data_IF_275083403514
#
_entry.id   IF_275083403514
#
_cell.length_a   1.000
_cell.length_b   1.000
_cell.length_c   1.000
_cell.angle_alpha   90.00
_cell.angle_beta   90.00
_cell.angle_gamma   90.00
#
_symmetry.space_group_name_H-M   'P 1'
#
loop_
_entity.id
_entity.type
_entity.pdbx_description
1 polymer ?
#
# COMPACT_ATOMS: atom_id res chain seq x y z
N UNK A 1 -18.92 13.38 -14.76
CA UNK A 1 -17.67 12.30 -13.80
C UNK A 1 -17.32 11.14 -14.56
N UNK A 2 -15.64 11.63 -15.02
CA UNK A 2 -15.10 10.42 -15.55
C UNK A 2 -14.95 9.13 -15.02
N UNK A 3 -15.11 8.06 -15.89
CA UNK A 3 -15.14 7.04 -15.38
C UNK A 3 -13.40 7.00 -14.86
N UNK A 4 -13.00 6.57 -13.39
CA UNK A 4 -11.76 6.13 -13.66
C UNK A 4 -11.49 4.95 -14.15
N UNK A 5 -11.42 4.31 -15.06
CA UNK A 5 -10.58 3.40 -15.64
C UNK A 5 -9.20 2.99 -14.68
N UNK A 6 -8.87 1.83 -14.14
CA UNK A 6 -7.78 1.74 -13.91
C UNK A 6 -6.90 0.43 -14.80
N UNK A 7 -5.88 0.67 -14.58
CA UNK A 7 -4.84 -0.41 -15.48
C UNK A 7 -4.81 -1.27 -14.38
N UNK A 8 -5.20 -2.63 -14.95
CA UNK A 8 -4.70 -3.77 -14.21
C UNK A 8 -3.25 -3.99 -13.77
N UNK A 9 -2.47 -3.83 -14.88
CA UNK A 9 -1.17 -4.07 -15.46
C UNK A 9 -0.57 -2.58 -15.45
N UNK A 10 0.74 -2.56 -14.14
CA UNK A 10 1.33 -0.64 -14.25
C UNK A 10 3.32 -1.55 -14.18
N UNK A 11 3.58 -1.04 -14.95
CA UNK A 11 5.09 -1.25 -15.94
C UNK A 11 5.71 -0.05 -15.11
N UNK A 12 7.21 -0.67 -14.03
CA UNK A 12 8.03 0.11 -14.20
C UNK A 12 9.56 -0.13 -14.72
N UNK A 13 10.68 0.18 -14.65
CA UNK A 13 12.12 -0.04 -14.91
C UNK A 13 12.11 -1.72 -14.47
N UNK A 14 11.90 -2.08 -13.28
CA UNK A 14 12.46 -3.28 -12.63
C UNK A 14 10.87 -3.81 -12.05
N UNK A 15 10.12 -3.26 -11.87
CA UNK A 15 8.93 -3.83 -11.02
C UNK A 15 7.53 -4.36 -11.96
N UNK A 16 6.82 -4.70 -11.98
CA UNK A 16 5.51 -4.83 -12.59
C UNK A 16 4.63 -5.14 -11.22
N UNK A 17 3.49 -4.00 -11.10
CA UNK A 17 2.40 -3.93 -10.29
C UNK A 17 0.93 -4.75 -11.44
N UNK A 18 0.73 -5.60 -10.25
CA UNK A 18 -0.55 -6.31 -11.32
C UNK A 18 -1.48 -6.21 -10.02
N UNK A 19 -3.54 -5.77 -10.83
CA UNK A 19 -4.37 -5.65 -9.56
C UNK A 19 -4.21 -6.79 -9.03
N UNK A 20 -4.40 -7.12 -7.65
CA UNK A 20 -4.91 -8.41 -6.86
C UNK A 20 -6.52 -8.77 -7.23
N UNK A 21 -6.48 -9.93 -7.40
CA UNK A 21 -7.73 -10.30 -7.70
C UNK A 21 -8.10 -12.12 -6.43
N UNK A 22 -9.30 -11.94 -6.45
CA UNK A 22 -9.34 -13.38 -5.64
C UNK A 22 -9.46 -14.76 -6.15
N UNK A 23 -8.03 -15.48 -5.80
CA UNK A 23 -7.60 -16.60 -6.50
C UNK A 23 -6.55 -17.69 -5.68
N UNK A 24 -7.21 -18.78 -5.17
CA UNK A 24 -6.58 -19.72 -4.28
C UNK A 24 -5.20 -19.48 -4.68
N UNK A 25 -4.60 -19.67 -5.65
CA UNK A 25 -3.20 -19.83 -6.05
C UNK A 25 -2.67 -18.81 -5.36
N UNK A 26 -2.97 -17.78 -5.59
CA UNK A 26 -2.90 -16.41 -4.99
C UNK A 26 -2.61 -16.18 -3.58
N UNK A 27 -4.12 -16.76 -3.28
CA UNK A 27 -4.34 -16.29 -1.79
C UNK A 27 -2.87 -16.97 -0.78
N UNK A 28 -2.74 -18.08 -1.37
CA UNK A 28 -1.91 -19.48 -1.02
C UNK A 28 -0.36 -18.81 -0.97
N UNK A 29 -0.01 -18.04 -1.88
CA UNK A 29 1.19 -17.45 -2.33
C UNK A 29 1.50 -16.11 -1.27
N UNK A 30 0.58 -15.28 -0.94
CA UNK A 30 0.04 -14.47 -0.34
C UNK A 30 0.26 -14.52 1.46
N UNK A 31 -0.43 -15.95 1.91
CA UNK A 31 -0.41 -16.24 3.00
C UNK A 31 0.95 -16.83 3.54
N UNK A 32 1.90 -17.48 2.77
CA UNK A 32 2.93 -17.59 2.90
C UNK A 32 3.70 -16.56 3.13
N UNK A 33 3.27 -15.53 2.30
CA UNK A 33 4.97 -14.87 2.22
C UNK A 33 4.54 -13.68 3.44
N UNK A 34 3.21 -13.31 3.86
CA UNK A 34 2.81 -13.29 4.82
C UNK A 34 3.48 -13.76 6.15
N UNK A 35 2.81 -14.88 6.34
CA UNK A 35 3.30 -15.86 7.52
C UNK A 35 4.92 -16.21 7.95
N UNK A 36 6.19 -15.89 6.63
CA UNK A 36 7.65 -15.84 6.53
C UNK A 36 7.82 -14.46 7.26
N UNK A 37 7.16 -13.35 6.97
CA UNK A 37 7.29 -11.81 6.95
C UNK A 37 6.45 -11.47 8.59
N UNK A 38 5.63 -11.91 8.90
CA UNK A 38 5.25 -11.95 10.37
C UNK A 38 5.50 -10.88 11.22
N UNK A 39 6.85 -11.24 11.57
CA UNK A 39 7.81 -10.41 12.54
C UNK A 39 8.44 -9.05 12.16
N UNK A 40 8.42 -9.26 11.11
CA UNK A 40 8.87 -8.12 10.47
C UNK A 40 7.23 -6.87 10.41
N UNK A 41 6.10 -7.66 9.90
CA UNK A 41 5.19 -7.04 9.24
C UNK A 41 4.59 -6.43 10.03
N UNK A 42 4.32 -6.86 11.50
CA UNK A 42 3.46 -6.71 12.93
C UNK A 42 3.92 -5.65 13.57
N UNK A 43 5.05 -5.32 13.34
CA UNK A 43 5.63 -4.19 13.69
C UNK A 43 4.89 -2.83 13.23
N UNK A 44 4.50 -2.51 12.35
CA UNK A 44 3.65 -1.41 11.49
C UNK A 44 2.43 -1.71 11.03
N UNK A 45 1.97 -3.24 10.68
CA UNK A 45 0.58 -3.37 10.26
C UNK A 45 -0.13 -4.08 10.99
N UNK A 46 -1.30 -3.67 11.47
CA UNK A 46 -2.40 -4.34 12.41
C UNK A 46 -2.90 -5.89 11.54
N UNK A 47 -3.42 -5.35 10.69
CA UNK A 47 -4.07 -6.13 9.58
C UNK A 47 -3.19 -7.68 9.12
N UNK A 48 -1.85 -8.18 9.79
CA UNK A 48 -1.63 -8.79 9.38
C UNK A 48 -2.35 -10.42 10.74
N UNK A 49 -2.21 -9.59 11.80
CA UNK A 49 -3.17 -10.82 12.62
C UNK A 49 -4.41 -11.45 11.98
N UNK A 50 -4.43 -10.70 11.69
CA UNK A 50 -6.12 -11.12 10.36
C UNK A 50 -6.13 -12.30 9.59
N UNK A 51 -4.77 -12.53 9.04
CA UNK A 51 -4.73 -13.24 8.19
C UNK A 51 -3.27 -14.89 8.85
N UNK A 52 -4.71 -15.65 9.09
CA UNK A 52 -4.09 -16.77 9.88
C UNK A 52 -4.19 -17.61 9.37
N UNK A 53 -4.98 -17.75 7.72
CA UNK A 53 -4.87 -19.15 6.62
C UNK A 53 -5.24 -18.66 5.45
N UNK A 54 -5.11 -19.57 4.33
CA UNK A 54 -5.34 -19.04 3.06
C UNK A 54 -6.75 -18.88 2.76
N UNK A 55 -7.85 -19.20 3.23
CA UNK A 55 -9.18 -18.56 3.68
C UNK A 55 -9.50 -17.53 4.19
N UNK A 56 -8.41 -16.89 4.86
CA UNK A 56 -8.33 -15.65 5.12
C UNK A 56 -7.92 -14.56 3.75
N UNK A 57 -7.02 -15.18 4.11
CA UNK A 57 -6.30 -14.12 3.03
C UNK A 57 -7.38 -14.44 1.56
N UNK A 58 -8.11 -15.56 1.40
CA UNK A 58 -8.91 -15.44 0.28
C UNK A 58 -10.01 -14.56 0.45
N UNK A 59 -10.54 -14.55 1.68
CA UNK A 59 -11.35 -13.78 2.37
C UNK A 59 -10.98 -12.20 1.75
N UNK A 60 -9.87 -11.86 2.27
CA UNK A 60 -9.38 -10.35 1.96
C UNK A 60 -9.16 -10.04 0.57
N UNK A 61 -9.25 -10.99 -0.32
CA UNK A 61 -9.29 -10.55 -1.96
C UNK A 61 -10.43 -10.14 -2.35
N UNK A 62 -11.76 -11.15 -1.57
CA UNK A 62 -13.01 -10.86 -2.08
C UNK A 62 -13.06 -9.72 -1.63
N UNK A 63 -13.02 -9.14 -0.17
CA UNK A 63 -13.49 -8.11 0.29
C UNK A 63 -12.95 -6.79 -0.37
N UNK A 64 -11.49 -6.85 -1.17
CA UNK A 64 -10.90 -6.06 -1.69
C UNK A 64 -11.47 -5.68 -2.97
N UNK A 65 -11.84 -7.11 -3.75
CA UNK A 65 -12.11 -6.97 -4.85
C UNK A 65 -13.73 -5.72 -4.65
N UNK A 66 -14.89 -6.26 -3.85
CA UNK A 66 -15.48 -5.31 -3.75
C UNK A 66 -15.65 -3.52 -3.40
N UNK A 67 -14.68 -3.82 -2.87
CA UNK A 67 -14.35 -2.03 -2.54
C UNK A 67 -13.53 -1.70 -3.94
N UNK A 68 -12.74 -2.46 -4.65
CA UNK A 68 -12.32 -2.10 -5.88
C UNK A 68 -13.98 -1.85 -6.60
N UNK A 69 -14.66 -2.10 -6.75
CA UNK A 69 -15.56 -2.20 -7.67
C UNK A 69 -16.10 -0.96 -7.33
N UNK A 70 -16.76 -0.42 -5.57
CA UNK A 70 -16.94 0.44 -5.94
C UNK A 70 -16.31 1.99 -5.74
N UNK A 71 -14.66 1.70 -6.04
CA UNK A 71 -13.57 2.61 -6.11
C UNK A 71 -12.86 3.29 -4.91
N UNK A 72 -13.41 2.19 -3.96
CA UNK A 72 -13.00 2.60 -2.30
C UNK A 72 -11.39 2.44 -2.16
N UNK A 73 -11.33 1.32 -2.48
CA UNK A 73 -9.95 0.82 -3.02
C UNK A 73 -9.20 0.04 -4.04
N UNK A 74 -8.19 0.39 -4.14
CA UNK A 74 -7.19 -0.31 -5.59
C UNK A 74 -6.16 -0.84 -5.07
N UNK A 75 -5.82 -2.43 -5.01
CA UNK A 75 -5.14 -2.87 -4.47
C UNK A 75 -3.71 -3.78 -5.77
N UNK A 76 -2.67 -3.13 -5.90
CA UNK A 76 -1.45 -4.38 -6.78
C UNK A 76 -0.46 -4.98 -6.00
N UNK A 77 -0.45 -6.30 -6.15
CA UNK A 77 0.95 -7.59 -6.04
C UNK A 77 2.35 -6.28 -6.79
N UNK A 78 2.91 -6.46 -5.85
CA UNK A 78 4.41 -5.86 -6.68
C UNK A 78 5.50 -7.26 -6.68
N UNK A 79 5.22 -7.17 -8.16
CA UNK A 79 6.54 -8.46 -8.62
C UNK A 79 7.52 -7.71 -9.12
N UNK A 80 9.07 -8.37 -8.98
CA UNK A 80 10.16 -8.47 -9.24
C UNK A 80 10.46 -9.69 -9.86
N UNK A 81 11.24 -9.34 -11.06
CA UNK A 81 11.77 -10.38 -11.94
C UNK A 81 10.32 -11.67 -11.74
N UNK A 82 8.93 -11.66 -11.93
CA UNK A 82 8.10 -12.21 -11.61
C UNK A 82 7.84 -13.25 -10.49
N UNK A 83 8.19 -12.82 -9.36
CA UNK A 83 8.08 -13.37 -7.97
C UNK A 83 7.14 -12.22 -7.22
N UNK A 84 6.14 -12.33 -7.05
CA UNK A 84 5.86 -11.72 -6.12
C UNK A 84 6.47 -11.17 -4.58
N UNK A 85 6.21 -9.86 -4.10
CA UNK A 85 7.39 -9.98 -2.89
C UNK A 85 7.06 -8.92 -1.90
N UNK A 86 5.13 -8.67 -2.35
CA UNK A 86 4.86 -6.99 -1.56
C UNK A 86 3.51 -6.27 -2.40
N UNK A 87 2.77 -5.64 -1.63
CA UNK A 87 1.87 -4.97 -1.69
C UNK A 87 1.31 -3.54 -1.90
N UNK A 88 1.49 -2.83 -2.58
CA UNK A 88 0.82 -1.54 -2.78
C UNK A 88 -0.27 -0.95 -3.02
N UNK A 89 -0.73 -0.29 -2.51
CA UNK A 89 -2.81 -0.26 -2.67
C UNK A 89 -2.91 1.66 -2.44
N UNK A 90 -3.87 1.92 -3.03
CA UNK A 90 -4.72 3.48 -2.87
C UNK A 90 -5.92 2.88 -2.43
N UNK A 91 -6.09 3.73 -1.81
CA UNK A 91 -7.49 3.53 0.08
C UNK A 91 -7.95 4.96 0.16
N UNK A 92 -8.93 5.21 1.20
CA UNK A 92 -9.79 6.30 1.04
C UNK A 92 -9.52 7.31 0.12
N UNK A 93 -10.03 6.81 -1.10
CA UNK A 93 -10.17 7.15 -2.68
C UNK A 93 -11.37 7.87 -2.34
N UNK A 94 -11.51 9.52 -2.67
CA UNK A 94 -12.58 10.29 -2.39
C UNK A 94 -12.52 10.80 -4.01
N UNK A 95 -13.29 10.67 -5.21
CA UNK A 95 -13.48 11.01 -5.90
C UNK A 95 -13.93 12.59 -6.52
N UNK A 96 -14.82 13.03 -5.17
CA UNK A 96 -14.87 14.27 -5.15
C UNK A 96 -13.75 15.22 -4.67
N UNK A 97 -12.93 15.32 -3.51
CA UNK A 97 -11.72 15.80 -3.63
C UNK A 97 -10.65 15.96 -4.73
N UNK A 98 -10.88 14.39 -5.52
CA UNK A 98 -9.46 13.88 -6.06
C UNK A 98 -8.17 13.15 -5.13
N UNK A 99 -8.35 12.57 -4.07
CA UNK A 99 -7.58 12.15 -3.84
C UNK A 99 -7.84 10.79 -2.60
N UNK A 100 -6.57 10.57 -2.10
CA UNK A 100 -6.43 9.18 -2.19
C UNK A 100 -4.79 8.67 -1.05
N UNK A 101 -4.76 7.60 -0.31
CA UNK A 101 -4.33 7.46 0.57
C UNK A 101 -3.35 6.44 0.20
N UNK A 102 -1.66 6.06 0.12
CA UNK A 102 -0.95 4.96 -0.34
C UNK A 102 -0.40 3.83 0.98
N UNK A 103 -0.76 2.64 0.67
CA UNK A 103 -0.08 2.26 1.52
C UNK A 103 0.48 1.41 1.05
N UNK A 104 1.23 0.25 1.51
CA UNK A 104 2.08 -0.62 0.94
C UNK A 104 3.27 -1.67 2.30
N UNK A 105 3.38 -2.61 1.78
CA UNK A 105 4.29 -3.41 2.42
C UNK A 105 5.04 -4.42 1.38
N UNK A 106 6.40 -4.91 1.86
CA UNK A 106 7.15 -5.95 0.97
C UNK A 106 7.93 -6.37 2.07
N UNK A 107 8.67 -7.89 1.40
CA UNK A 107 9.34 -8.50 1.96
C UNK A 107 10.47 -7.91 3.27
N UNK A 108 11.10 -8.52 4.08
CA UNK A 108 11.72 -7.52 5.10
C UNK A 108 13.30 -8.36 4.07
N UNK A 109 13.40 -9.15 3.47
CA UNK A 109 14.74 -9.27 2.69
C UNK A 109 14.78 -8.08 1.42
N UNK A 110 13.73 -7.62 0.62
CA UNK A 110 13.76 -6.58 0.09
C UNK A 110 13.64 -5.03 0.20
N UNK A 111 13.58 -5.19 1.67
CA UNK A 111 13.39 -3.68 1.83
C UNK A 111 14.96 -2.97 1.95
N UNK A 112 14.84 -1.73 1.87
CA UNK A 112 15.56 -1.17 1.96
C UNK A 112 16.73 -0.60 0.43
N UNK A 113 16.20 -1.31 -0.61
CA UNK A 113 16.67 -2.03 -2.02
C UNK A 113 15.73 -1.06 -2.99
N UNK A 114 14.95 0.60 -2.28
CA UNK A 114 14.89 1.40 -2.98
C UNK A 114 13.54 1.22 -3.95
N UNK A 115 12.91 -0.47 -4.01
CA UNK A 115 11.71 -1.30 -4.83
C UNK A 115 10.63 -0.84 -4.66
N UNK A 116 9.85 -0.30 -2.67
CA UNK A 116 8.75 0.28 -2.89
C UNK A 116 8.79 1.96 -3.34
N UNK A 117 10.12 2.82 -2.86
CA UNK A 117 10.09 4.34 -4.02
C UNK A 117 9.54 4.14 -5.22
N UNK A 118 10.03 2.74 -6.16
CA UNK A 118 10.00 2.56 -7.79
C UNK A 118 7.99 2.33 -7.74
N UNK A 119 7.85 1.28 -6.71
CA UNK A 119 6.46 1.28 -6.74
C UNK A 119 5.39 2.59 -6.62
N UNK A 120 5.94 3.33 -5.43
CA UNK A 120 5.20 4.83 -5.38
C UNK A 120 5.51 5.90 -6.30
N UNK A 121 6.16 5.77 -7.24
CA UNK A 121 6.52 6.40 -8.63
C UNK A 121 5.26 5.90 -9.35
N UNK A 122 5.34 4.79 -9.81
CA UNK A 122 4.44 3.59 -10.38
C UNK A 122 3.33 4.38 -10.30
N UNK A 123 2.71 4.27 -9.36
CA UNK A 123 1.27 4.29 -8.51
C UNK A 123 1.05 5.98 -8.71
N UNK A 124 1.76 7.03 -8.02
CA UNK A 124 1.83 8.51 -8.60
C UNK A 124 1.62 8.37 -9.47
N UNK A 125 2.58 8.11 -10.73
CA UNK A 125 1.67 8.68 -12.24
C UNK A 125 0.25 8.07 -12.71
N UNK A 126 0.21 6.68 -11.93
CA UNK A 126 -0.89 6.62 -12.49
C UNK A 126 -2.20 7.11 -11.84
N UNK A 127 -2.31 8.09 -10.78
CA UNK A 127 -2.95 8.22 -10.34
C UNK A 127 -3.41 9.98 -10.33
N UNK A 128 -2.28 10.43 -11.05
CA UNK A 128 -2.20 11.74 -10.82
C UNK A 128 -2.20 11.70 -12.48
N UNK A 129 -1.77 10.96 -13.56
CA UNK A 129 -1.51 11.18 -15.10
C UNK A 129 -3.49 10.87 -15.16
N UNK A 130 -3.40 9.37 -14.71
CA UNK A 130 -4.90 8.69 -15.63
C UNK A 130 -6.27 8.95 -14.77
N UNK A 131 -5.99 9.39 -13.28
CA UNK A 131 -6.97 9.64 -12.28
C UNK A 131 -7.58 10.43 -12.35
N UNK A 132 -6.52 11.58 -12.65
CA UNK A 132 -6.77 13.30 -12.52
C UNK A 132 -6.47 13.81 -10.87
N UNK A 133 -6.02 12.76 -9.96
CA UNK A 133 -5.98 12.96 -8.53
C UNK A 133 -5.62 14.13 -8.37
N UNK A 134 -6.13 15.24 -7.25
CA UNK A 134 -4.97 16.74 -7.29
C UNK A 134 -4.27 16.04 -6.51
N UNK A 135 -4.46 14.92 -5.01
CA UNK A 135 -3.68 14.95 -4.23
C UNK A 135 -3.34 13.25 -3.63
N UNK A 136 -2.48 13.35 -2.94
CA UNK A 136 -2.24 11.68 -2.34
C UNK A 136 -1.22 12.16 -1.66
N UNK A 137 -1.66 11.16 -0.31
CA UNK A 137 -1.20 11.05 0.80
C UNK A 137 -0.84 9.86 1.48
N UNK A 138 0.58 9.94 2.61
CA UNK A 138 1.03 8.73 2.93
C UNK A 138 1.38 9.34 3.93
N UNK A 139 0.88 7.86 5.26
CA UNK A 139 1.02 7.78 6.54
C UNK A 139 1.58 6.88 7.05
N UNK A 140 2.64 7.22 8.33
CA UNK A 140 3.33 6.86 8.90
C UNK A 140 3.28 6.46 10.42
N UNK A 141 3.96 5.72 11.19
CA UNK A 141 4.63 6.09 12.55
C UNK A 141 6.04 6.79 12.49
N UNK A 142 6.49 7.66 13.28
CA UNK A 142 7.69 8.48 13.34
C UNK A 142 9.18 7.50 13.75
N UNK A 143 8.74 6.34 14.29
CA UNK A 143 10.01 5.27 14.32
C UNK A 143 10.59 4.31 12.61
N UNK A 144 9.23 4.39 11.79
CA UNK A 144 9.31 3.92 10.44
C UNK A 144 9.77 4.43 9.34
N UNK A 145 11.33 4.81 10.03
CA UNK A 145 12.32 5.84 8.95
C UNK A 145 12.38 5.14 7.73
N UNK A 146 12.29 3.85 7.28
CA UNK A 146 11.88 3.42 6.08
C UNK A 146 10.76 3.87 5.48
N UNK A 147 9.56 3.99 6.16
CA UNK A 147 8.65 4.76 5.09
C UNK A 147 9.02 6.43 5.02
N UNK A 148 9.56 6.99 6.20
CA UNK A 148 9.77 8.38 6.16
C UNK A 148 10.62 8.48 4.97
N UNK A 149 11.61 7.44 4.51
CA UNK A 149 12.67 7.56 3.40
C UNK A 149 11.96 7.63 2.37
N UNK A 150 10.78 6.47 2.20
CA UNK A 150 10.16 6.87 0.96
C UNK A 150 9.17 8.03 0.43
N UNK A 151 8.96 8.03 1.60
CA UNK A 151 7.82 9.84 1.35
C UNK A 151 8.89 10.88 0.60
N UNK A 152 10.31 10.95 1.37
CA UNK A 152 11.01 12.08 1.13
C UNK A 152 11.57 11.88 -0.13
N UNK A 153 11.77 10.62 -0.70
CA UNK A 153 12.56 10.12 -2.02
C UNK A 153 11.53 10.28 -2.74
N UNK A 154 10.42 10.60 -2.70
CA UNK A 154 9.37 10.64 -3.52
C UNK A 154 9.00 11.67 -3.43
N UNK A 155 9.26 12.59 -3.21
CA UNK A 155 8.75 14.45 -3.12
C UNK A 155 7.64 14.40 -2.36
N UNK A 156 7.42 13.44 -1.47
CA UNK A 156 6.18 14.24 -0.62
C UNK A 156 6.71 15.11 1.10
N UNK A 157 5.67 16.33 0.72
CA UNK A 157 6.01 17.41 1.94
C UNK A 157 5.16 16.63 2.86
N UNK A 158 6.58 17.03 4.07
CA UNK A 158 5.56 16.68 5.50
C UNK A 158 4.36 17.68 5.82
N UNK A 159 3.30 17.67 6.36
CA UNK A 159 2.20 18.36 6.74
C UNK A 159 1.86 18.03 8.06
N UNK A 160 2.34 17.33 9.11
CA UNK A 160 1.76 17.29 10.52
C UNK A 160 1.94 15.80 11.45
N UNK A 161 2.21 15.59 12.62
CA UNK A 161 1.71 14.93 13.14
C UNK A 161 0.30 14.79 14.31
N UNK A 162 -0.43 13.66 13.56
CA UNK A 162 -1.08 12.95 14.66
C UNK A 162 -0.63 12.74 16.26
N UNK A 163 -0.82 12.81 17.35
CA UNK A 163 -0.66 12.41 18.61
C UNK A 163 -1.28 11.64 19.10
N UNK A 164 -1.09 10.16 19.14
CA UNK A 164 -1.57 9.21 19.89
C UNK A 164 -3.09 8.62 18.93
N UNK A 165 -2.62 8.79 17.85
CA UNK A 165 -3.56 8.42 16.25
C UNK A 165 -3.87 7.00 16.47
N UNK A 166 -3.14 5.97 16.87
CA UNK A 166 -3.65 4.42 17.20
C UNK A 166 -3.09 3.89 18.06
N UNK A 167 -3.81 2.90 18.84
CA UNK A 167 -3.21 2.22 19.54
C UNK A 167 -1.98 0.81 18.80
N UNK A 168 -0.85 0.84 18.76
CA UNK A 168 0.15 -0.47 18.31
C UNK A 168 0.24 -1.97 19.43
N UNK A 169 -0.59 -3.21 19.01
CA UNK A 169 -0.70 -3.91 20.12
C UNK A 169 0.74 -4.05 20.46
N UNK A 170 2.11 -4.54 18.93
CA UNK A 170 3.28 -4.53 19.34
C UNK A 170 4.43 -3.78 20.09
N UNK A 171 3.85 -2.39 20.09
CA UNK A 171 4.30 -1.70 21.56
C UNK A 171 3.66 -1.50 22.55
N UNK A 172 2.68 -2.11 22.63
CA UNK A 172 1.25 -1.73 23.49
C UNK A 172 1.42 -0.51 24.07
N UNK A 173 1.32 0.69 23.23
CA UNK A 173 1.07 1.67 23.58
C UNK A 173 0.47 2.29 22.65
N UNK A 174 -0.24 3.59 23.08
CA UNK A 174 -0.66 4.56 21.53
C UNK A 174 0.59 5.48 20.91
N UNK A 175 0.39 4.98 19.61
CA UNK A 175 1.69 5.47 19.00
C UNK A 175 1.27 6.93 18.07
N UNK A 176 2.06 7.75 17.49
CA UNK A 176 1.68 9.18 17.19
C UNK A 176 2.03 8.48 15.12
N UNK A 177 1.29 9.48 14.17
CA UNK A 177 1.39 9.16 13.15
C UNK A 177 1.24 10.57 11.86
N UNK A 178 2.87 10.64 11.30
CA UNK A 178 3.29 11.49 10.45
C UNK A 178 2.16 11.41 9.16
N UNK A 179 2.06 12.60 8.91
CA UNK A 179 0.89 12.21 7.42
C UNK A 179 1.85 13.23 6.67
N UNK A 180 2.37 12.38 5.69
CA UNK A 180 2.70 13.11 4.38
C UNK A 180 1.64 13.14 3.00
N UNK A 181 2.28 14.28 2.51
CA UNK A 181 1.22 14.83 0.92
C UNK A 181 1.88 15.03 -0.47
N UNK A 182 1.91 14.45 -1.55
CA UNK A 182 2.13 14.93 -2.71
C UNK A 182 0.69 15.76 -3.23
N UNK A 183 0.82 16.98 -3.98
CA UNK A 183 0.22 17.60 -4.96
C UNK A 183 0.51 16.97 -6.35
N UNK A 184 -0.36 16.91 -7.09
CA UNK A 184 -0.20 17.14 -8.67
C UNK A 184 -0.10 18.42 -9.11
N UNK A 185 1.57 18.70 -10.06
CA UNK A 185 1.92 19.78 -10.54
C UNK A 185 1.30 19.57 -11.64
#
# INVERSE_FOLDING_TARGET
>A
MKLIAFNEILKGEKLTLKATKPDVKFATIYFNLVEKNRFHLKKWLSWEKEIKTVEDALKYFFEKEEKTKNKEVIEYGIYLKGEFIGNISIFNISLEHQSGEIGYWITSDMAGNGIVTEAVKIIEKEVFSNWQFNRIQLTCDPENIASIKVAEKCGFSLEGLKRKDFFSPYFNQFRDTLIFSKLKE
#
